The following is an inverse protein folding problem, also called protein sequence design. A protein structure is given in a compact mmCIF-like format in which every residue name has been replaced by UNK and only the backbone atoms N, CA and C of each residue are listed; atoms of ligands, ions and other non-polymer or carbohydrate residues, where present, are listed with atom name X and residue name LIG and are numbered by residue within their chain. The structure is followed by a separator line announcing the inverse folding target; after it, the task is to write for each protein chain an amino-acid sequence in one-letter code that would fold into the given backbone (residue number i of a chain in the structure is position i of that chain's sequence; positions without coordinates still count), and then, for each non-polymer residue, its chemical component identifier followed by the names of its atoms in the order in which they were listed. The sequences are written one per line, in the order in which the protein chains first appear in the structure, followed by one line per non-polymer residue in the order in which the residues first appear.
data_IF_348594362264
#
_entry.id   IF_348594362264
#
_cell.length_a   1.000
_cell.length_b   1.000
_cell.length_c   1.000
_cell.angle_alpha   90.00
_cell.angle_beta   90.00
_cell.angle_gamma   90.00
#
_symmetry.space_group_name_H-M   'P 1'
#
loop_
_entity.id
_entity.type
_entity.pdbx_description
1 polymer ?
#
# COMPACT_ATOMS: atom_id res chain seq x y z
N UNK A 1 59.12 61.02 -20.45
CA UNK A 1 58.19 60.23 -20.10
C UNK A 1 56.89 60.22 -19.77
N UNK A 2 56.07 59.59 -20.54
CA UNK A 2 54.80 59.60 -20.37
C UNK A 2 53.65 58.35 -19.58
N UNK A 3 53.56 58.24 -19.15
CA UNK A 3 53.08 57.06 -18.50
C UNK A 3 51.50 57.08 -18.60
N UNK A 4 51.22 55.94 -19.42
CA UNK A 4 50.07 55.65 -20.63
C UNK A 4 49.04 55.03 -19.22
N UNK A 5 47.72 55.82 -18.89
CA UNK A 5 47.24 54.65 -17.57
C UNK A 5 46.01 53.99 -18.53
N UNK A 6 46.31 52.74 -18.51
CA UNK A 6 45.34 51.76 -18.78
C UNK A 6 43.98 51.33 -18.10
N UNK A 7 42.91 52.02 -18.44
CA UNK A 7 41.81 51.76 -17.30
C UNK A 7 40.57 50.21 -17.97
N UNK A 8 41.35 49.61 -17.50
CA UNK A 8 40.36 48.05 -17.52
C UNK A 8 38.84 48.47 -17.44
N UNK A 9 37.76 48.75 -18.12
CA UNK A 9 36.59 49.30 -17.69
C UNK A 9 36.00 47.28 -17.46
N UNK A 10 35.65 46.68 -16.22
CA UNK A 10 35.03 45.96 -15.96
C UNK A 10 33.43 46.28 -16.02
N UNK A 11 32.99 45.01 -17.30
CA UNK A 11 31.58 45.25 -17.14
C UNK A 11 30.93 44.24 -16.44
N UNK A 12 30.01 44.45 -15.30
CA UNK A 12 29.66 43.45 -14.48
C UNK A 12 28.20 43.05 -15.12
N UNK A 13 28.40 41.65 -15.99
CA UNK A 13 27.19 41.42 -16.71
C UNK A 13 26.41 40.71 -15.68
N UNK A 14 25.45 41.53 -14.69
CA UNK A 14 24.06 40.97 -13.96
C UNK A 14 22.99 40.65 -14.98
N UNK A 15 23.43 38.56 -15.08
CA UNK A 15 22.12 37.64 -15.00
C UNK A 15 21.11 38.47 -13.86
N UNK A 16 19.90 38.46 -14.22
CA UNK A 16 18.68 38.68 -14.02
C UNK A 16 18.08 36.88 -14.10
N UNK A 17 18.35 36.52 -13.63
CA UNK A 17 17.45 35.25 -12.88
C UNK A 17 16.20 35.49 -12.87
N UNK A 18 15.50 35.53 -14.35
CA UNK A 18 13.51 35.53 -14.00
C UNK A 18 13.50 34.55 -13.09
N UNK A 19 13.83 34.41 -12.32
CA UNK A 19 12.82 32.63 -11.41
C UNK A 19 11.13 33.26 -11.89
N UNK A 20 10.76 32.33 -12.31
CA UNK A 20 9.10 33.14 -13.11
C UNK A 20 8.52 31.90 -11.70
N UNK A 21 8.54 32.52 -10.21
CA UNK A 21 7.93 31.92 -9.25
C UNK A 21 6.83 31.82 -10.10
N UNK A 22 5.98 31.04 -9.78
CA UNK A 22 4.27 31.06 -10.14
C UNK A 22 4.01 31.82 -8.41
N UNK A 23 3.39 33.04 -8.78
CA UNK A 23 2.84 33.52 -7.64
C UNK A 23 1.99 32.37 -7.02
N UNK A 24 1.76 31.94 -5.90
CA UNK A 24 0.72 31.17 -5.90
C UNK A 24 -0.71 32.01 -5.03
N UNK A 25 -1.47 31.78 -5.64
CA UNK A 25 -2.64 32.36 -5.64
C UNK A 25 -3.40 31.71 -4.10
N UNK A 26 -3.79 32.83 -3.50
CA UNK A 26 -5.04 32.32 -2.64
C UNK A 26 -5.94 31.29 -2.71
N UNK A 27 -6.18 31.56 -4.21
CA UNK A 27 -7.29 30.39 -4.48
C UNK A 27 -6.61 29.19 -5.10
N UNK A 28 -5.37 28.95 -5.23
CA UNK A 28 -4.86 27.97 -5.74
C UNK A 28 -4.84 26.33 -4.33
N UNK A 29 -5.17 25.47 -5.25
CA UNK A 29 -5.07 23.86 -4.28
C UNK A 29 -3.97 24.30 -3.65
N UNK A 30 -3.80 23.84 -2.89
CA UNK A 30 -2.57 23.22 -1.75
C UNK A 30 -2.07 22.28 -2.41
N UNK A 31 -0.29 21.87 -2.59
CA UNK A 31 0.26 20.63 -2.97
C UNK A 31 0.74 19.63 -1.76
N UNK A 32 0.27 19.87 -0.43
CA UNK A 32 0.33 18.89 0.53
C UNK A 32 0.73 17.91 0.38
N UNK A 33 -0.32 17.00 -0.30
CA UNK A 33 -0.68 15.62 -0.84
C UNK A 33 -0.17 15.69 -2.54
N UNK A 34 -0.12 14.26 -3.22
CA UNK A 34 0.03 14.16 -4.29
C UNK A 34 -1.62 14.36 -4.59
N UNK A 35 -2.05 15.03 -5.90
CA UNK A 35 -2.95 14.64 -6.16
C UNK A 35 -3.75 12.77 -6.71
N UNK A 36 -4.87 13.14 -6.18
CA UNK A 36 -5.74 11.72 -6.50
C UNK A 36 -6.37 12.00 -7.74
N UNK A 37 -6.81 10.45 -8.46
CA UNK A 37 -7.15 10.07 -9.75
C UNK A 37 -8.37 11.68 -10.49
N UNK A 38 -8.60 11.55 -9.50
CA UNK A 38 -10.23 12.94 -9.51
C UNK A 38 -9.87 14.25 -9.76
N UNK A 39 -8.40 14.56 -9.37
CA UNK A 39 -7.92 15.78 -9.18
C UNK A 39 -7.09 15.68 -10.25
N UNK A 40 -6.15 14.61 -10.85
CA UNK A 40 -5.59 14.92 -11.68
C UNK A 40 -5.94 13.21 -13.18
N UNK A 41 -6.47 13.49 -14.26
CA UNK A 41 -7.10 12.93 -15.22
C UNK A 41 -5.62 12.07 -16.02
N UNK A 42 -4.41 12.02 -15.70
CA UNK A 42 -3.70 11.61 -16.66
C UNK A 42 -3.22 10.82 -16.01
N UNK A 43 -3.40 11.00 -14.50
CA UNK A 43 -3.44 9.37 -13.71
C UNK A 43 -3.73 7.87 -14.14
N UNK A 44 -3.08 7.14 -14.44
CA UNK A 44 -3.87 5.54 -14.67
C UNK A 44 -4.77 5.13 -13.69
N UNK A 45 -5.99 4.97 -14.36
CA UNK A 45 -7.25 5.15 -13.90
C UNK A 45 -8.16 3.91 -14.27
N UNK A 46 -9.26 3.15 -13.71
CA UNK A 46 -10.37 2.50 -13.99
C UNK A 46 -11.74 2.75 -12.90
N UNK A 47 -12.80 3.16 -13.49
CA UNK A 47 -13.97 3.26 -13.13
C UNK A 47 -14.13 2.25 -12.67
N UNK A 48 -15.06 1.78 -11.81
CA UNK A 48 -15.61 0.42 -10.63
C UNK A 48 -16.22 1.21 -9.55
N UNK A 49 -18.36 0.35 -9.49
CA UNK A 49 -18.45 0.82 -8.39
C UNK A 49 -19.03 1.95 -7.76
N UNK A 50 -18.97 2.53 -8.70
CA UNK A 50 -19.06 4.41 -8.78
C UNK A 50 -17.63 4.86 -7.98
N UNK A 51 -16.79 4.62 -8.16
CA UNK A 51 -15.35 5.08 -7.79
C UNK A 51 -14.64 5.06 -9.14
N UNK A 52 -13.57 5.99 -9.08
CA UNK A 52 -11.99 5.68 -9.61
C UNK A 52 -10.92 5.15 -8.59
N UNK A 53 -10.84 4.11 -9.39
CA UNK A 53 -9.40 3.72 -9.00
C UNK A 53 -7.81 3.93 -9.28
N UNK A 54 -7.14 4.61 -9.21
CA UNK A 54 -5.41 4.38 -9.44
C UNK A 54 -5.32 3.20 -9.58
N UNK A 55 -4.66 2.81 -10.74
CA UNK A 55 -4.79 1.41 -10.95
C UNK A 55 -4.04 1.72 -12.84
N UNK A 56 -2.58 0.19 -12.59
CA UNK A 56 -1.99 -0.26 -13.78
C UNK A 56 -1.60 -1.41 -13.44
N UNK A 57 -1.68 -1.95 -15.09
CA UNK A 57 -1.25 -3.65 -15.37
C UNK A 57 0.10 -3.64 -16.27
N UNK A 58 0.54 -4.76 -16.01
CA UNK A 58 1.99 -5.13 -16.78
C UNK A 58 1.83 -6.50 -17.04
N UNK A 59 2.77 -6.77 -18.07
CA UNK A 59 2.93 -7.83 -18.91
C UNK A 59 1.43 -7.92 -20.08
N UNK A 60 1.75 -9.41 -20.51
CA UNK A 60 0.93 -9.76 -21.79
C UNK A 60 -0.33 -9.78 -20.90
N UNK A 61 -1.81 -9.26 -20.98
CA UNK A 61 -2.74 -9.51 -20.69
C UNK A 61 -4.04 -11.20 -20.84
N UNK A 62 -2.76 -11.73 -21.40
CA UNK A 62 -3.26 -12.90 -21.83
C UNK A 62 -2.91 -14.23 -20.98
N UNK A 63 -1.68 -13.61 -20.06
CA UNK A 63 -1.34 -14.43 -18.95
C UNK A 63 -2.00 -14.75 -17.70
N UNK A 64 -1.76 -15.58 -17.18
CA UNK A 64 -2.34 -15.39 -15.47
C UNK A 64 -1.92 -14.46 -14.90
N UNK A 65 -3.37 -14.25 -14.69
CA UNK A 65 -3.18 -12.58 -13.70
C UNK A 65 -2.70 -12.94 -12.21
N UNK A 66 -1.85 -11.88 -12.05
CA UNK A 66 -1.34 -11.71 -10.34
C UNK A 66 -2.12 -10.01 -9.54
N UNK A 67 -3.13 -10.33 -9.38
CA UNK A 67 -3.21 -8.85 -8.35
C UNK A 67 -2.55 -8.69 -7.21
N UNK A 68 -2.12 -7.60 -7.15
CA UNK A 68 -1.29 -6.93 -6.00
C UNK A 68 -2.04 -6.16 -5.03
N UNK A 69 -2.39 -6.56 -3.59
CA UNK A 69 -3.18 -5.78 -2.36
C UNK A 69 -2.33 -5.36 -1.74
N UNK A 70 -2.16 -3.82 -1.39
CA UNK A 70 -1.28 -3.16 -0.37
C UNK A 70 -2.15 -2.98 0.86
N UNK A 71 -1.09 -3.20 1.69
CA UNK A 71 -1.11 -3.08 3.23
C UNK A 71 -2.41 -1.70 3.91
N UNK A 72 -2.12 -1.82 4.81
CA UNK A 72 -2.67 -0.67 5.88
C UNK A 72 -3.64 -0.63 7.02
N UNK A 73 -4.84 -0.78 6.40
CA UNK A 73 -5.74 0.00 5.22
C UNK A 73 -5.37 1.26 5.16
N UNK A 74 -5.40 1.50 3.75
CA UNK A 74 -5.67 3.26 3.52
C UNK A 74 -3.96 4.06 2.81
N UNK A 75 -2.95 2.49 2.75
CA UNK A 75 -1.82 2.91 2.68
C UNK A 75 -1.59 2.60 0.63
N UNK A 76 -0.98 2.32 0.21
CA UNK A 76 -0.93 2.22 -1.60
C UNK A 76 0.20 1.60 -1.90
N UNK A 77 -0.12 0.98 -3.88
CA UNK A 77 0.98 -0.33 -3.76
C UNK A 77 1.98 0.37 -4.41
N UNK A 78 3.11 1.88 -4.19
CA UNK A 78 3.69 2.17 -4.58
C UNK A 78 5.42 1.36 -3.95
N UNK A 79 5.14 0.85 -2.66
CA UNK A 79 5.87 0.06 -1.77
C UNK A 79 6.05 -1.25 -2.11
N UNK A 80 4.90 -1.73 -3.33
CA UNK A 80 4.94 -2.77 -3.83
C UNK A 80 5.42 -3.07 -5.04
N UNK A 81 6.10 -2.06 -5.56
CA UNK A 81 6.37 -1.99 -7.41
C UNK A 81 7.06 -3.00 -7.76
N UNK A 82 7.98 -3.58 -6.86
CA UNK A 82 9.17 -4.57 -6.87
C UNK A 82 8.21 -6.25 -7.78
N UNK A 83 7.19 -6.07 -7.26
CA UNK A 83 6.21 -7.36 -7.93
C UNK A 83 6.40 -7.50 -9.49
N UNK A 84 6.19 -6.05 -9.89
CA UNK A 84 6.56 -5.91 -11.42
C UNK A 84 7.22 -6.88 -12.19
N UNK A 85 7.99 -7.35 -11.51
CA UNK A 85 8.96 -8.40 -11.75
C UNK A 85 8.85 -9.35 -12.17
N UNK A 86 7.54 -10.19 -11.82
CA UNK A 86 6.28 -11.25 -12.04
C UNK A 86 6.37 -11.14 -13.43
N UNK A 87 5.93 -9.32 -14.12
CA UNK A 87 5.34 -9.63 -15.35
C UNK A 87 6.87 -10.19 -16.47
N UNK A 88 8.19 -10.05 -16.05
CA UNK A 88 8.65 -10.35 -17.00
C UNK A 88 9.21 -12.30 -17.12
N UNK A 89 8.02 -12.57 -15.80
CA UNK A 89 7.73 -14.13 -15.93
C UNK A 89 6.72 -14.83 -16.31
N UNK A 90 6.48 -13.74 -17.30
CA UNK A 90 5.23 -14.59 -17.99
C UNK A 90 3.73 -14.46 -17.32
N UNK A 91 3.77 -13.23 -15.98
CA UNK A 91 1.93 -13.21 -15.23
C UNK A 91 1.75 -11.65 -15.89
N UNK A 92 0.40 -11.78 -16.18
CA UNK A 92 -0.36 -10.60 -16.01
C UNK A 92 -0.27 -9.50 -14.44
N UNK A 93 0.41 -8.91 -14.47
CA UNK A 93 0.73 -8.35 -13.23
C UNK A 93 -0.55 -7.01 -12.92
N UNK A 94 -1.83 -6.84 -11.78
CA UNK A 94 -2.47 -5.91 -11.85
C UNK A 94 -2.39 -5.11 -10.87
N UNK A 95 -1.75 -3.95 -10.32
CA UNK A 95 -2.14 -2.95 -9.15
C UNK A 95 -3.02 -1.92 -9.46
N UNK A 96 -3.64 -1.89 -8.03
CA UNK A 96 -4.55 -0.50 -7.56
C UNK A 96 -4.53 -0.31 -6.37
N UNK A 97 -4.26 1.27 -6.17
CA UNK A 97 -4.60 1.57 -5.09
C UNK A 97 -6.66 1.15 -4.63
N UNK A 98 -6.39 0.58 -3.00
CA UNK A 98 -7.75 0.62 -2.85
C UNK A 98 -8.24 1.85 -2.61
N UNK A 99 -10.26 1.66 -2.22
CA UNK A 99 -11.07 2.55 -2.66
C UNK A 99 -10.33 3.88 -1.45
N UNK A 100 -10.22 4.80 -1.68
CA UNK A 100 -10.13 6.04 -0.72
C UNK A 100 -8.27 6.12 -0.29
N UNK A 101 -7.69 5.20 -0.74
CA UNK A 101 -6.64 4.90 -0.20
C UNK A 101 -5.53 5.38 -1.20
N UNK A 102 -3.99 5.59 -1.45
CA UNK A 102 -3.52 5.91 -2.52
C UNK A 102 -3.60 7.24 -2.98
N UNK A 103 -3.85 7.24 -4.61
CA UNK A 103 -4.41 8.01 -5.62
C UNK A 103 -5.25 7.82 -5.99
N UNK A 104 -6.06 7.04 -5.37
CA UNK A 104 -7.77 6.65 -5.66
C UNK A 104 -8.61 7.83 -5.43
N UNK A 105 -9.75 7.83 -5.59
CA UNK A 105 -10.85 8.41 -5.24
C UNK A 105 -11.09 8.54 -3.74
N UNK A 106 -11.04 9.81 -3.16
CA UNK A 106 -11.80 10.16 -1.70
C UNK A 106 -13.47 9.94 -1.81
N UNK A 107 -13.88 9.52 -0.41
CA UNK A 107 -15.01 9.17 -0.22
C UNK A 107 -15.44 9.27 1.45
N UNK A 108 -16.46 9.61 1.70
CA UNK A 108 -17.29 9.88 2.88
C UNK A 108 -16.73 8.37 3.78
N UNK A 109 -16.18 8.75 5.00
CA UNK A 109 -16.25 7.73 6.11
C UNK A 109 -17.21 6.43 6.07
N UNK A 110 -18.76 6.82 5.79
CA UNK A 110 -19.76 6.36 6.07
C UNK A 110 -20.02 5.37 5.01
N UNK A 111 -19.15 5.28 3.77
CA UNK A 111 -19.34 4.25 2.57
C UNK A 111 -18.49 3.23 2.79
N UNK A 112 -17.39 3.02 3.98
CA UNK A 112 -16.53 2.14 3.99
C UNK A 112 -17.26 1.17 4.62
N UNK A 113 -17.20 0.02 3.78
CA UNK A 113 -17.26 -1.39 4.50
C UNK A 113 -16.51 -2.38 4.11
N UNK A 114 -16.63 -3.82 4.92
CA UNK A 114 -15.80 -5.13 4.04
C UNK A 114 -16.55 -5.51 3.20
N UNK A 115 -17.77 -5.49 2.83
CA UNK A 115 -18.32 -6.05 1.84
C UNK A 115 -18.00 -4.99 0.04
N UNK A 116 -17.98 -3.52 0.45
CA UNK A 116 -17.41 -2.64 -0.80
C UNK A 116 -16.08 -3.02 -1.06
N UNK A 117 -15.01 -3.13 -0.27
CA UNK A 117 -13.69 -3.93 -0.45
C UNK A 117 -13.71 -5.16 -1.47
N UNK A 118 -14.71 -5.68 -0.75
CA UNK A 118 -14.27 -7.34 -1.64
C UNK A 118 -15.54 -7.26 -2.95
N UNK A 119 -16.16 -6.40 -3.22
CA UNK A 119 -16.98 -5.73 -4.52
C UNK A 119 -16.06 -4.86 -5.20
N UNK A 120 -15.07 -3.99 -4.63
CA UNK A 120 -13.61 -3.18 -5.73
C UNK A 120 -12.77 -4.40 -6.29
N UNK A 121 -12.53 -5.49 -5.35
CA UNK A 121 -11.40 -6.35 -5.87
C UNK A 121 -12.19 -7.19 -7.03
N UNK A 122 -13.69 -7.51 -6.97
CA UNK A 122 -14.15 -7.89 -8.13
C UNK A 122 -14.35 -7.44 -9.33
N UNK A 123 -14.49 -6.67 -8.64
CA UNK A 123 -14.64 -5.61 -10.39
C UNK A 123 -13.14 -5.29 -11.13
N UNK A 124 -12.41 -5.31 -9.84
CA UNK A 124 -10.92 -4.84 -10.55
C UNK A 124 -10.49 -6.04 -11.36
N UNK A 125 -10.49 -7.46 -10.53
CA UNK A 125 -10.36 -8.78 -11.63
C UNK A 125 -11.50 -8.55 -12.49
N UNK A 126 -12.54 -8.40 -12.79
CA UNK A 126 -13.43 -8.35 -13.53
C UNK A 126 -12.95 -7.36 -14.67
N UNK A 127 -12.65 -5.91 -14.78
CA UNK A 127 -11.94 -5.33 -15.60
C UNK A 127 -10.75 -5.82 -16.33
N UNK A 128 -9.93 -6.34 -15.50
CA UNK A 128 -8.48 -6.52 -16.12
C UNK A 128 -8.48 -8.49 -16.94
N UNK A 129 -9.51 -9.20 -16.75
CA UNK A 129 -9.69 -10.63 -16.99
C UNK A 129 -9.83 -10.29 -18.62
N UNK A 130 -9.35 -10.91 -19.29
CA UNK A 130 -9.64 -11.79 -20.75
C UNK A 130 -10.00 -12.48 -20.69
N UNK A 131 -10.44 -13.23 -20.32
CA UNK A 131 -11.29 -14.60 -20.72
C UNK A 131 -11.62 -14.94 -19.44
N UNK A 132 -12.59 -16.14 -19.37
CA UNK A 132 -13.34 -17.19 -18.34
C UNK A 132 -12.83 -17.50 -17.69
N UNK A 133 -11.66 -18.16 -18.53
CA UNK A 133 -10.69 -19.31 -17.77
C UNK A 133 -9.29 -18.87 -17.92
N UNK A 134 -9.13 -17.45 -17.65
CA UNK A 134 -7.57 -16.77 -17.44
C UNK A 134 -7.58 -17.26 -15.83
N UNK A 135 -6.69 -17.88 -15.32
CA UNK A 135 -6.63 -18.13 -13.53
C UNK A 135 -5.99 -16.69 -13.26
N UNK A 136 -6.57 -16.25 -12.03
CA UNK A 136 -6.22 -15.83 -10.94
C UNK A 136 -5.82 -15.88 -10.50
N UNK A 137 -4.73 -14.81 -9.68
CA UNK A 137 -3.84 -15.19 -8.26
C UNK A 137 -3.53 -13.93 -7.47
N UNK A 138 -3.57 -14.07 -6.02
CA UNK A 138 -3.80 -11.93 -5.20
C UNK A 138 -2.16 -13.26 -4.67
N UNK A 139 -1.44 -11.37 -4.66
CA UNK A 139 -0.84 -11.07 -3.60
C UNK A 139 -1.35 -10.37 -3.11
N UNK A 140 -1.53 -10.34 -1.84
CA UNK A 140 -1.72 -9.45 -0.55
C UNK A 140 -0.57 -9.09 0.77
N UNK A 141 -0.40 -8.35 0.75
CA UNK A 141 1.05 -7.71 2.45
C UNK A 141 0.25 -7.20 3.23
N UNK A 142 0.15 -7.68 4.25
CA UNK A 142 -0.39 -6.95 5.66
C UNK A 142 -2.12 -7.02 5.47
N UNK A 143 -2.74 -5.32 5.61
CA UNK A 143 -3.91 -5.85 5.10
C UNK A 143 -4.66 -6.54 3.95
N UNK A 144 -3.38 -6.36 3.04
CA UNK A 144 -3.83 -6.64 1.90
C UNK A 144 -4.13 -8.60 2.09
N UNK A 145 -3.14 -9.17 2.30
CA UNK A 145 -3.50 -10.33 2.78
C UNK A 145 -4.87 -10.74 3.40
N UNK A 146 -5.10 -9.80 4.57
CA UNK A 146 -6.66 -10.16 4.78
C UNK A 146 -7.45 -9.64 4.06
N UNK A 147 -7.78 -8.86 3.10
CA UNK A 147 -8.70 -8.62 2.13
C UNK A 147 -8.45 -9.64 0.95
N UNK A 148 -7.33 -10.27 0.75
CA UNK A 148 -7.36 -11.55 0.07
C UNK A 148 -8.12 -12.80 0.52
N UNK A 149 -8.10 -13.08 2.01
CA UNK A 149 -8.31 -13.82 2.52
C UNK A 149 -10.05 -13.88 2.43
N UNK A 150 -10.02 -12.90 3.21
CA UNK A 150 -12.23 -12.19 3.25
C UNK A 150 -12.83 -12.43 1.99
N UNK A 151 -11.67 -11.96 0.48
CA UNK A 151 -12.24 -12.67 -0.61
C UNK A 151 -12.44 -14.01 -1.11
N UNK A 152 -11.26 -14.86 -0.99
CA UNK A 152 -11.35 -16.11 -0.87
C UNK A 152 -12.47 -17.29 0.21
N UNK A 153 -12.83 -16.37 1.29
CA UNK A 153 -13.62 -16.75 1.92
C UNK A 153 -15.18 -16.59 1.55
N UNK A 154 -15.33 -15.68 0.52
CA UNK A 154 -16.58 -15.46 0.24
C UNK A 154 -16.35 -15.73 -1.39
N UNK A 155 -15.93 -16.04 -1.64
CA UNK A 155 -15.16 -16.58 -3.30
C UNK A 155 -14.92 -17.52 -3.32
N UNK A 156 -14.46 -19.08 -2.92
CA UNK A 156 -13.50 -19.91 -2.89
C UNK A 156 -13.11 -20.45 -3.81
N UNK A 157 -14.01 -19.94 -5.51
CA UNK A 157 -13.60 -20.66 -6.51
C UNK A 157 -13.29 -19.41 -7.45
N UNK A 158 -13.07 -18.47 -6.80
CA UNK A 158 -13.05 -17.36 -8.15
C UNK A 158 -11.58 -17.29 -8.36
N UNK A 159 -10.80 -18.18 -7.34
CA UNK A 159 -9.29 -17.72 -6.94
C UNK A 159 -8.53 -19.06 -7.25
N UNK A 160 -7.36 -19.39 -7.76
CA UNK A 160 -6.50 -20.13 -8.13
C UNK A 160 -5.24 -20.33 -7.10
N UNK A 161 -4.91 -19.37 -6.07
CA UNK A 161 -4.15 -19.39 -5.23
C UNK A 161 -3.27 -18.00 -5.10
N UNK A 162 -3.44 -17.76 -3.66
CA UNK A 162 -2.97 -16.64 -3.45
C UNK A 162 -1.21 -16.86 -2.55
N UNK A 163 -0.77 -15.65 -2.28
CA UNK A 163 0.49 -15.36 -1.35
C UNK A 163 0.35 -14.29 -0.75
N UNK A 164 0.43 -14.98 0.92
CA UNK A 164 -0.16 -14.40 1.61
C UNK A 164 0.70 -13.54 2.82
N UNK A 165 1.39 -12.59 2.75
CA UNK A 165 2.69 -11.55 3.72
C UNK A 165 1.76 -11.10 4.95
N UNK A 166 2.15 -11.41 5.91
CA UNK A 166 1.89 -11.12 7.21
C UNK A 166 0.73 -10.36 7.45
N UNK A 167 -0.19 -11.21 6.71
CA UNK A 167 -1.87 -11.19 6.92
C UNK A 167 -1.74 -10.55 9.12
N UNK A 168 -2.40 -9.81 9.04
CA UNK A 168 -2.29 -9.14 11.23
C UNK A 168 -3.11 -10.22 11.66
N UNK A 169 -4.57 -10.70 10.67
CA UNK A 169 -4.80 -12.10 11.46
C UNK A 169 -6.13 -12.08 10.90
N UNK A 170 -6.96 -13.30 10.59
CA UNK A 170 -8.32 -13.69 9.68
C UNK A 170 -9.14 -13.67 10.85
N UNK A 171 -9.12 -13.66 12.00
CA UNK A 171 -10.16 -13.46 13.01
C UNK A 171 -9.69 -12.06 13.82
N UNK A 172 -10.64 -10.78 13.85
CA UNK A 172 -10.58 -9.78 14.61
C UNK A 172 -9.91 -9.12 15.76
N UNK A 173 -9.77 -10.22 16.59
CA UNK A 173 -9.11 -10.84 18.02
C UNK A 173 -7.98 -11.00 17.60
N UNK A 174 -7.18 -11.72 16.80
CA UNK A 174 -5.78 -11.63 16.03
C UNK A 174 -5.30 -10.61 15.40
N UNK A 175 -6.21 -9.86 14.85
CA UNK A 175 -5.85 -8.38 13.66
C UNK A 175 -5.03 -7.56 15.18
N UNK A 176 -6.17 -7.85 16.50
CA UNK A 176 -6.57 -6.62 17.89
C UNK A 176 -4.85 -6.54 18.39
N UNK A 177 -4.41 -8.10 18.71
CA UNK A 177 -3.28 -8.73 19.42
C UNK A 177 -2.02 -8.35 18.59
N UNK A 178 -2.13 -8.98 17.06
CA UNK A 178 -0.93 -8.18 16.25
C UNK A 178 -0.58 -6.52 16.57
N UNK A 179 -1.47 -5.85 16.07
CA UNK A 179 -1.53 -4.26 15.94
C UNK A 179 -1.65 -3.98 17.51
N UNK A 180 -1.63 -4.45 18.53
CA UNK A 180 -1.62 -4.37 20.36
C UNK A 180 -0.11 -3.77 20.58
N UNK A 181 0.67 -5.21 19.05
CA UNK A 181 2.04 -5.77 19.84
C UNK A 181 2.87 -4.40 18.65
N UNK A 182 2.24 -4.40 17.46
CA UNK A 182 3.39 -3.31 16.67
C UNK A 182 3.10 -2.40 16.60
N UNK A 183 2.14 -1.45 17.67
CA UNK A 183 1.76 0.00 18.10
C UNK A 183 3.06 0.37 19.31
N UNK A 184 4.26 0.71 18.96
CA UNK A 184 4.30 1.91 19.81
C UNK A 184 4.30 2.69 19.54
N UNK A 185 3.64 3.28 20.37
CA UNK A 185 3.11 5.04 20.86
C UNK A 185 4.66 5.56 20.92
N UNK A 186 5.06 6.50 19.89
CA UNK A 186 6.23 7.33 20.13
C UNK A 186 6.14 8.87 19.99
N UNK A 187 6.21 9.55 21.31
CA UNK A 187 6.27 10.77 21.49
C UNK A 187 6.44 11.61 20.87
N UNK A 188 7.10 11.37 19.21
CA UNK A 188 7.84 11.98 18.18
C UNK A 188 6.50 12.10 17.06
N UNK A 189 6.08 11.15 17.23
CA UNK A 189 4.59 10.97 16.40
C UNK A 189 3.57 12.25 16.62
N UNK A 190 3.38 12.36 18.07
CA UNK A 190 2.69 13.34 18.60
C UNK A 190 3.16 14.80 17.98
N UNK A 191 4.20 14.66 18.44
CA UNK A 191 5.31 16.48 17.60
C UNK A 191 5.05 16.37 16.21
N UNK A 192 4.96 15.99 15.67
CA UNK A 192 5.04 16.09 14.37
C UNK A 192 3.57 15.90 13.73
N UNK A 193 2.46 15.44 14.56
CA UNK A 193 0.76 15.75 14.40
C UNK A 193 0.76 17.50 14.80
N UNK A 194 1.46 17.54 15.63
CA UNK A 194 1.39 18.66 16.18
C UNK A 194 1.74 19.82 15.82
N UNK A 195 2.82 20.00 14.88
CA UNK A 195 3.53 20.56 13.79
C UNK A 195 2.54 21.14 12.73
N UNK A 196 2.11 19.68 12.40
CA UNK A 196 1.46 19.64 10.71
C UNK A 196 -0.14 20.57 11.19
N UNK A 197 -0.37 20.02 12.42
CA UNK A 197 -1.69 20.99 12.87
C UNK A 197 -1.30 22.18 12.62
N UNK A 198 -0.12 23.06 13.45
CA UNK A 198 -0.01 24.74 13.14
C UNK A 198 0.03 24.94 11.75
N UNK A 199 1.00 24.01 11.26
CA UNK A 199 1.28 24.56 9.31
C UNK A 199 -0.12 24.46 8.71
N UNK A 200 -0.88 23.43 8.75
CA UNK A 200 -2.43 23.77 8.25
C UNK A 200 -3.01 25.38 8.68
N UNK A 201 -3.34 25.90 10.06
CA UNK A 201 -3.48 26.96 10.23
C UNK A 201 -3.23 28.11 9.77
N UNK A 202 -1.70 27.65 9.09
CA UNK A 202 -0.91 29.05 8.86
C UNK A 202 -1.12 28.95 7.14
N UNK A 203 -1.16 27.99 6.56
CA UNK A 203 -1.47 27.99 5.16
C UNK A 203 -3.01 27.65 4.96
N UNK A 204 -4.08 26.95 5.53
CA UNK A 204 -5.61 27.30 5.52
C UNK A 204 -5.66 26.75 4.24
N UNK A 205 -5.32 26.00 3.00
CA UNK A 205 -6.03 25.42 1.98
C UNK A 205 -5.78 24.28 1.03
N UNK A 206 -6.07 23.52 2.43
CA UNK A 206 -5.90 22.33 2.13
C UNK A 206 -7.42 21.38 2.23
N UNK A 207 -8.01 20.75 1.39
CA UNK A 207 -8.95 20.22 1.99
C UNK A 207 -9.13 19.11 3.11
N UNK A 208 -9.82 18.47 4.06
CA UNK A 208 -9.66 18.10 5.26
C UNK A 208 -9.14 17.07 4.98
N UNK A 209 -9.55 15.57 4.15
CA UNK A 209 -9.31 15.04 3.69
C UNK A 209 -7.54 14.64 3.54
N UNK A 210 -6.62 15.95 2.69
CA UNK A 210 -5.51 15.98 2.25
C UNK A 210 -4.83 16.00 3.31
N UNK A 211 -4.49 16.75 4.38
CA UNK A 211 -4.75 16.97 5.67
C UNK A 211 -4.44 15.83 6.73
N UNK A 212 -5.27 15.11 6.62
CA UNK A 212 -5.48 13.73 6.74
C UNK A 212 -4.41 12.58 6.37
N UNK A 213 -4.47 12.60 5.87
CA UNK A 213 -3.58 11.71 4.58
C UNK A 213 -2.16 12.33 4.76
N UNK A 214 -1.85 13.62 4.63
CA UNK A 214 -0.49 13.98 5.56
C UNK A 214 0.14 13.57 6.65
N UNK A 215 -0.81 14.10 7.53
CA UNK A 215 -0.12 13.09 9.18
C UNK A 215 -0.17 12.30 9.01
N UNK A 216 -1.61 11.21 8.83
CA UNK A 216 -1.39 9.89 8.77
C UNK A 216 0.18 9.10 7.85
N UNK A 217 0.31 9.38 6.70
CA UNK A 217 1.69 9.52 5.84
C UNK A 217 2.85 9.28 6.78
N UNK A 218 3.01 10.98 7.14
CA UNK A 218 4.18 10.91 8.16
C UNK A 218 4.18 10.06 9.28
N UNK A 219 2.74 9.66 9.80
CA UNK A 219 2.91 8.76 11.36
C UNK A 219 3.28 7.21 11.13
N UNK A 220 2.94 6.99 9.77
CA UNK A 220 3.23 5.52 9.41
C UNK A 220 4.74 5.53 8.87
N UNK A 221 5.60 6.60 8.42
CA UNK A 221 6.98 6.66 8.09
C UNK A 221 7.64 6.77 9.48
N UNK A 222 7.26 7.01 10.68
CA UNK A 222 7.99 7.64 12.18
C UNK A 222 8.70 6.77 12.58
N UNK A 223 8.38 5.17 12.56
CA UNK A 223 8.73 4.46 13.23
C UNK A 223 9.45 3.06 12.55
N UNK A 224 10.32 3.31 11.69
CA UNK A 224 10.86 2.77 10.57
C UNK A 224 12.04 2.09 10.30
N UNK A 225 12.74 1.42 12.01
CA UNK A 225 13.74 0.78 11.33
C UNK A 225 13.66 -0.64 11.69
N UNK A 226 15.29 -1.44 11.54
CA UNK A 226 15.60 -2.47 12.16
C UNK A 226 15.64 -3.26 13.65
N UNK A 227 15.39 -2.02 14.35
CA UNK A 227 14.98 -2.18 15.50
C UNK A 227 13.89 -2.11 16.47
N UNK A 228 12.99 -1.37 15.13
CA UNK A 228 11.26 -1.30 15.85
C UNK A 228 10.71 -2.76 15.76
N UNK A 229 9.62 -2.67 16.51
CA UNK A 229 8.64 -4.37 16.40
C UNK A 229 8.56 -4.85 14.95
N UNK A 230 8.26 -4.06 14.04
CA UNK A 230 8.14 -4.46 12.80
C UNK A 230 9.44 -4.74 11.97
N UNK A 231 10.58 -4.34 12.33
CA UNK A 231 11.82 -4.78 12.17
C UNK A 231 12.21 -4.08 10.67
N UNK A 232 11.55 -2.82 10.18
CA UNK A 232 11.79 -2.76 9.15
C UNK A 232 13.24 -2.40 8.27
N UNK A 233 13.31 -2.30 7.25
CA UNK A 233 14.83 -1.73 6.51
C UNK A 233 14.51 -0.13 6.61
N UNK A 234 13.62 0.40 6.31
CA UNK A 234 13.58 2.34 6.75
C UNK A 234 11.89 2.43 6.14
N UNK A 235 11.65 3.98 6.05
CA UNK A 235 10.53 4.36 5.70
C UNK A 235 9.96 3.61 4.22
N UNK A 236 8.73 3.35 4.42
CA UNK A 236 7.98 2.47 3.14
C UNK A 236 7.62 3.90 2.13
N UNK A 237 7.94 3.55 0.99
CA UNK A 237 7.87 4.78 -0.02
C UNK A 237 6.40 5.27 -0.71
N UNK A 238 5.31 5.31 0.03
CA UNK A 238 4.27 5.80 0.04
C UNK A 238 4.43 7.17 -0.95
N UNK A 239 3.25 7.11 -1.83
CA UNK A 239 2.80 8.45 -2.54
C UNK A 239 2.24 9.13 -1.72
N UNK A 240 1.02 8.81 -0.95
CA UNK A 240 0.12 9.24 -0.42
C UNK A 240 -0.97 8.41 0.87
N UNK A 241 -0.99 8.21 1.76
CA UNK A 241 -2.23 7.74 2.48
C UNK A 241 -3.33 7.73 2.55
N UNK A 242 -5.00 7.28 2.71
CA UNK A 242 -5.55 7.51 3.57
C UNK A 242 -5.86 7.24 4.78
N UNK A 243 -6.32 8.34 5.01
CA UNK A 243 -6.67 8.57 6.45
C UNK A 243 -7.92 7.58 7.27
N UNK A 244 -8.91 8.51 6.67
CA UNK A 244 -10.30 8.45 6.38
C UNK A 244 -10.94 6.98 6.34
N UNK A 245 -10.27 5.91 4.77
CA UNK A 245 -10.62 4.73 5.18
C UNK A 245 -9.88 3.63 5.97
N UNK A 246 -8.48 4.35 6.51
CA UNK A 246 -7.84 3.30 7.49
C UNK A 246 -8.69 3.74 8.83
N UNK A 247 -9.27 4.77 9.33
CA UNK A 247 -10.11 4.81 10.76
C UNK A 247 -11.34 3.98 10.27
N UNK A 248 -11.68 3.99 9.39
CA UNK A 248 -13.41 3.80 8.69
C UNK A 248 -13.53 2.32 8.88
N UNK A 249 -11.77 1.29 8.27
CA UNK A 249 -12.25 -0.08 8.49
C UNK A 249 -11.86 -0.64 9.86
N UNK A 250 -11.34 -0.01 10.33
CA UNK A 250 -10.96 -0.20 11.94
C UNK A 250 -12.30 -0.18 12.71
N UNK A 251 -13.17 0.53 12.79
CA UNK A 251 -14.32 1.18 12.92
C UNK A 251 -15.17 -0.62 13.01
N UNK A 252 -15.05 -0.28 11.55
CA UNK A 252 -15.92 -1.52 11.35
C UNK A 252 -15.54 -3.06 11.37
N UNK A 253 -13.88 -2.86 11.72
CA UNK A 253 -13.82 -3.88 12.44
C UNK A 253 -14.03 -4.43 13.90
N UNK A 254 -14.02 -3.49 14.65
CA UNK A 254 -14.40 -3.22 16.27
C UNK A 254 -15.58 -3.61 16.27
N UNK A 255 -16.87 -2.96 15.47
CA UNK A 255 -18.21 -3.81 15.31
C UNK A 255 -18.72 -4.51 14.79
N UNK A 256 -17.74 -4.71 14.10
CA UNK A 256 -18.52 -6.35 13.39
C UNK A 256 -17.84 -7.20 13.78
N UNK A 257 -16.95 -7.22 14.12
CA UNK A 257 -15.94 -8.64 14.55
C UNK A 257 -15.38 -9.57 13.36
N UNK A 258 -15.24 -9.34 12.22
CA UNK A 258 -14.95 -10.21 11.33
C UNK A 258 -14.32 -11.83 11.47
N UNK A 259 -14.74 -12.46 11.08
CA UNK A 259 -13.88 -13.94 11.05
C UNK A 259 -13.87 -14.48 9.46
N UNK A 260 -12.97 -14.02 8.71
CA UNK A 260 -12.82 -14.35 7.34
C UNK A 260 -12.05 -15.99 7.42
N UNK A 261 -12.12 -16.66 8.32
CA UNK A 261 -12.31 -18.57 8.36
C UNK A 261 -13.13 -19.28 7.92
N UNK A 262 -14.37 -18.80 8.42
CA UNK A 262 -15.95 -19.51 8.31
C UNK A 262 -15.78 -21.08 6.83
N UNK A 263 -15.88 -20.20 5.52
CA UNK A 263 -15.29 -21.39 4.45
C UNK A 263 -13.73 -21.50 4.17
N UNK A 264 -13.30 -21.23 4.69
CA UNK A 264 -11.77 -21.44 4.05
C UNK A 264 -11.33 -23.17 3.67
N UNK A 265 -11.88 -23.86 4.37
CA UNK A 265 -12.15 -24.96 4.33
C UNK A 265 -12.50 -26.22 3.44
N UNK A 266 -12.96 -24.87 2.25
CA UNK A 266 -13.99 -25.37 1.05
C UNK A 266 -12.70 -24.81 -0.45
N UNK A 267 -11.59 -24.17 0.23
CA UNK A 267 -10.77 -23.90 -0.36
C UNK A 267 -9.60 -24.66 -0.86
N UNK A 268 -9.37 -25.42 -1.47
CA UNK A 268 -8.59 -26.52 -1.32
C UNK A 268 -7.14 -25.94 -2.38
N UNK A 269 -7.07 -24.63 -2.80
CA UNK A 269 -6.20 -24.51 -3.58
C UNK A 269 -4.94 -24.37 -2.89
N UNK A 270 -3.82 -24.24 -3.54
CA UNK A 270 -2.64 -24.42 -2.33
C UNK A 270 -2.15 -22.34 -1.98
N UNK A 271 -1.95 -22.30 -0.87
CA UNK A 271 -1.97 -20.94 -0.47
C UNK A 271 -0.18 -21.10 0.12
N UNK A 272 0.92 -19.89 -0.22
CA UNK A 272 2.16 -19.62 0.00
C UNK A 272 1.39 -18.41 1.45
N UNK A 273 1.99 -18.99 2.51
CA UNK A 273 1.91 -17.89 3.71
C UNK A 273 3.18 -17.64 3.92
N UNK A 274 3.70 -16.23 4.43
CA UNK A 274 4.96 -15.53 4.37
C UNK A 274 4.64 -14.39 5.50
N UNK A 275 6.26 -15.11 6.74
CA UNK A 275 6.23 -13.93 8.00
C UNK A 275 7.80 -13.56 7.77
N UNK A 276 8.34 -12.85 8.04
CA UNK A 276 9.39 -11.95 8.21
C UNK A 276 10.02 -12.54 9.61
N UNK A 277 11.90 -12.76 9.55
CA UNK A 277 12.55 -12.88 10.54
C UNK A 277 12.36 -11.79 11.55
N UNK A 278 12.59 -10.45 11.44
CA UNK A 278 12.99 -9.65 12.04
C UNK A 278 12.00 -8.87 12.86
N UNK A 279 10.12 -9.06 12.28
CA UNK A 279 9.23 -8.67 12.74
C UNK A 279 8.61 -9.39 14.30
N UNK A 280 9.29 -8.77 15.49
CA UNK A 280 9.35 -9.48 16.53
C UNK A 280 7.44 -8.98 17.08
N UNK A 281 6.65 -8.62 16.14
CA UNK A 281 5.42 -8.57 16.84
C UNK A 281 4.56 -9.70 16.13
N UNK A 282 5.29 -10.11 15.50
CA UNK A 282 4.44 -11.70 14.26
C UNK A 282 5.21 -12.74 14.85
N UNK A 283 5.91 -12.91 14.60
CA UNK A 283 6.78 -14.58 14.56
C UNK A 283 6.52 -15.65 14.33
N UNK A 284 6.95 -16.50 14.33
CA UNK A 284 6.30 -17.78 14.22
C UNK A 284 5.52 -18.55 14.66
N UNK A 285 5.02 -18.08 15.99
CA UNK A 285 3.50 -18.81 16.70
C UNK A 285 2.56 -17.92 15.94
N UNK A 286 2.48 -16.67 15.93
CA UNK A 286 1.96 -16.31 15.01
C UNK A 286 1.31 -16.48 13.79
N UNK A 287 2.29 -16.22 13.22
CA UNK A 287 2.10 -17.21 11.65
C UNK A 287 1.65 -18.38 11.69
N UNK A 288 1.95 -19.53 12.28
CA UNK A 288 1.39 -20.72 12.65
C UNK A 288 -0.35 -20.66 13.03
N UNK A 289 -0.59 -19.48 13.69
CA UNK A 289 -1.53 -19.41 14.27
C UNK A 289 -2.70 -19.29 13.61
N UNK A 290 -2.10 -18.35 12.76
CA UNK A 290 -3.15 -17.42 11.40
C UNK A 290 -3.12 -18.18 10.47
N UNK A 291 -2.04 -18.91 9.79
CA UNK A 291 -2.22 -19.63 8.38
C UNK A 291 -2.60 -21.06 8.59
N UNK A 292 -3.17 -21.58 9.80
CA UNK A 292 -3.62 -23.11 10.03
C UNK A 292 -4.97 -22.61 10.04
N UNK A 293 -5.90 -21.86 9.45
CA UNK A 293 -6.52 -21.47 8.93
C UNK A 293 -6.89 -22.34 7.23
N UNK A 294 -5.56 -22.33 7.00
CA UNK A 294 -6.36 -22.99 5.15
C UNK A 294 -5.83 -24.34 5.35
N UNK A 295 -6.78 -25.39 4.92
CA UNK A 295 -6.59 -26.94 4.90
C UNK A 295 -5.22 -27.00 3.80
N UNK A 296 -4.61 -26.52 3.21
CA UNK A 296 -3.33 -26.40 1.97
C UNK A 296 -2.36 -25.43 1.90
N UNK A 297 -1.38 -25.02 3.17
CA UNK A 297 -1.03 -23.72 3.00
C UNK A 297 0.97 -24.07 3.51
N UNK A 298 1.55 -23.78 2.97
CA UNK A 298 2.89 -23.46 2.71
C UNK A 298 3.59 -22.27 3.19
N UNK A 299 3.80 -22.52 4.56
CA UNK A 299 4.55 -21.35 5.61
C UNK A 299 5.96 -21.47 5.43
N UNK A 300 6.09 -20.18 5.00
CA UNK A 300 7.82 -19.60 4.78
C UNK A 300 7.94 -18.46 5.09
N UNK A 301 9.73 -18.49 5.75
CA UNK A 301 9.99 -17.33 6.72
C UNK A 301 11.21 -16.54 6.09
N UNK A 302 10.81 -15.47 5.59
CA UNK A 302 11.84 -14.36 5.39
C UNK A 302 13.33 -13.93 6.08
N UNK A 303 14.41 -14.40 5.54
CA UNK A 303 14.98 -14.08 6.43
C UNK A 303 16.07 -12.42 6.10
N UNK A 304 16.56 -12.38 7.10
CA UNK A 304 16.95 -10.57 6.86
C UNK A 304 15.98 -9.74 6.85
N UNK A 305 14.70 -9.64 7.10
CA UNK A 305 13.57 -8.88 6.59
C UNK A 305 12.62 -8.48 7.76
N UNK A 306 12.04 -7.18 7.58
CA UNK A 306 10.96 -7.10 8.49
C UNK A 306 9.51 -7.49 7.80
N UNK A 307 8.90 -6.55 8.28
CA UNK A 307 7.71 -6.29 7.68
C UNK A 307 7.45 -5.66 6.37
N UNK A 308 8.07 -4.75 6.27
CA UNK A 308 8.49 -4.43 4.79
C UNK A 308 9.13 -5.60 3.64
N UNK A 309 9.08 -6.53 3.74
CA UNK A 309 9.79 -7.38 3.05
C UNK A 309 9.88 -7.52 1.35
N UNK A 310 8.74 -6.85 1.38
CA UNK A 310 8.37 -6.73 -0.53
C UNK A 310 8.80 -5.17 -1.00
N UNK A 311 9.83 -4.31 0.11
CA UNK A 311 10.00 -3.04 -0.56
C UNK A 311 11.15 -3.13 -0.81
N UNK A 312 12.19 -3.15 0.23
CA UNK A 312 13.51 -3.24 0.29
C UNK A 312 14.55 -4.80 -0.40
N UNK A 313 15.97 -3.88 -0.76
CA UNK A 313 16.64 -5.23 -1.36
C UNK A 313 16.62 -6.87 -0.76
N UNK A 314 16.75 -6.44 0.48
CA UNK A 314 17.21 -7.87 1.29
C UNK A 314 16.02 -8.28 1.44
N UNK A 315 15.14 -7.99 1.83
CA UNK A 315 13.35 -9.09 2.05
C UNK A 315 12.96 -8.94 0.48
N UNK A 316 13.02 -8.69 -0.26
CA UNK A 316 12.46 -9.06 -2.25
C UNK A 316 13.78 -9.88 -2.63
N UNK A 317 15.07 -9.89 -2.65
CA UNK A 317 15.90 -10.70 -3.19
C UNK A 317 15.68 -12.45 -2.18
N UNK A 318 15.06 -12.69 -0.99
CA UNK A 318 14.68 -13.73 -0.42
C UNK A 318 13.29 -14.23 -0.80
N UNK A 319 12.26 -13.03 -0.69
CA UNK A 319 11.47 -13.50 -1.24
C UNK A 319 10.70 -13.89 -2.73
N UNK A 320 11.18 -13.31 -3.21
CA UNK A 320 10.93 -13.20 -5.04
C UNK A 320 11.21 -14.59 -5.30
N UNK A 321 11.80 -15.37 -5.08
CA UNK A 321 12.37 -16.95 -5.65
C UNK A 321 11.28 -17.34 -5.08
N UNK A 322 11.15 -17.64 -3.85
CA UNK A 322 10.16 -18.27 -3.23
C UNK A 322 8.60 -17.82 -3.56
N UNK A 323 8.58 -16.32 -3.77
CA UNK A 323 6.89 -16.51 -4.78
C UNK A 323 6.77 -17.01 -6.05
N UNK A 324 7.71 -17.02 -7.04
CA UNK A 324 8.34 -17.38 -7.90
C UNK A 324 7.87 -18.78 -8.44
N UNK A 325 8.47 -19.53 -7.72
CA UNK A 325 8.53 -20.88 -7.60
C UNK A 325 7.20 -21.35 -6.94
N UNK A 326 6.69 -20.94 -6.27
CA UNK A 326 5.08 -21.46 -5.54
C UNK A 326 4.42 -21.09 -7.00
N UNK A 327 3.97 -19.86 -7.26
CA UNK A 327 3.52 -19.41 -8.51
C UNK A 327 3.59 -20.42 -10.05
N UNK A 328 4.91 -20.72 -10.63
CA UNK A 328 5.27 -21.99 -11.50
C UNK A 328 4.43 -23.58 -10.85
N UNK A 329 4.35 -23.55 -10.04
CA UNK A 329 3.78 -24.79 -9.73
C UNK A 329 2.32 -24.87 -9.51
N UNK A 330 1.71 -24.10 -9.64
CA UNK A 330 0.38 -23.88 -9.79
C UNK A 330 -0.27 -24.00 -11.61
#
# INVERSE_FOLDING_TARGET
MSRTFSIISATLLTFFIFSCEKEISINDDGNLVPKTVEQDVSLPSIKVNETQLHAEAFGNPANTMLVILHGGPGSDYRYLLNCKAFADKGYYVVFYDQRGSGLSQRHPKSIYSIQIMLDDLSAVITHYKTSSTQKVFLLGHSWGAMLATAYINAYPKSINGAILAEPGGFIWQDVLDYVGHSRSFRFTSETLNDATYLDQFITGKQNEQAILDYKFTLMASADESEESSLGNDGPLPFWRSGAVIQEALFEVGDKEKPDWTTNLKSYTNKVLFIYSERNKSYGLVHAQKVSSAYPNVQLEKINGAGHDMLSFPTGWTNFYPIALNYLNTL
#
